data_IF_790864620970
#
_entry.id   IF_790864620970
#
_cell.length_a   1.000
_cell.length_b   1.000
_cell.length_c   1.000
_cell.angle_alpha   90.00
_cell.angle_beta   90.00
_cell.angle_gamma   90.00
#
_symmetry.space_group_name_H-M   'P 1'
#
loop_
_entity.id
_entity.type
_entity.pdbx_description
1 polymer ?
#
# COMPACT_ATOMS: atom_id res chain seq x y z
N UNK A 1 3.02 14.33 6.06
CA UNK A 1 3.20 14.06 3.97
C UNK A 1 2.42 13.19 3.83
N UNK A 2 2.00 13.14 2.82
CA UNK A 2 1.26 11.96 2.58
C UNK A 2 2.09 11.14 1.32
N UNK A 3 2.97 9.66 1.36
CA UNK A 3 3.39 9.25 1.09
C UNK A 3 2.79 8.31 -0.35
N UNK A 4 1.29 7.65 -0.27
CA UNK A 4 0.82 7.69 -0.97
C UNK A 4 -0.93 8.12 -1.44
N UNK A 5 -0.91 9.27 -1.01
CA UNK A 5 -1.84 10.11 -0.99
C UNK A 5 -2.88 9.66 0.16
N UNK A 6 -2.65 8.47 1.11
CA UNK A 6 -2.55 8.33 2.58
C UNK A 6 -1.87 9.00 3.52
N UNK A 7 -2.25 9.57 4.12
CA UNK A 7 -1.31 10.36 5.49
C UNK A 7 -0.37 9.64 6.39
N UNK A 8 0.64 10.18 6.19
CA UNK A 8 1.60 9.25 7.27
C UNK A 8 0.97 8.38 8.59
N UNK A 9 0.07 8.72 9.14
CA UNK A 9 -0.90 8.49 10.32
C UNK A 9 -1.48 6.91 9.80
N UNK A 10 -1.88 6.94 8.41
CA UNK A 10 -3.11 5.84 7.97
C UNK A 10 -2.25 5.17 7.50
N UNK A 11 -1.29 5.77 7.00
CA UNK A 11 0.04 4.82 6.48
C UNK A 11 0.83 3.90 7.10
N UNK A 12 0.70 2.83 8.41
CA UNK A 12 1.13 1.80 8.83
C UNK A 12 1.99 1.00 8.20
N UNK A 13 2.71 1.08 7.36
CA UNK A 13 3.62 0.34 6.55
C UNK A 13 5.11 -0.08 7.42
N UNK A 14 4.64 0.37 8.84
CA UNK A 14 6.18 0.45 9.68
C UNK A 14 5.76 -0.60 10.78
N UNK A 15 4.35 -1.03 10.90
CA UNK A 15 4.39 -2.28 12.51
C UNK A 15 3.87 -3.85 11.84
N UNK A 16 3.70 -4.02 10.31
CA UNK A 16 3.07 -5.29 10.05
C UNK A 16 1.43 -5.30 9.98
N UNK A 17 1.18 -5.93 9.25
CA UNK A 17 -0.57 -6.12 9.04
C UNK A 17 -1.46 -6.48 10.30
N UNK A 18 -1.15 -7.03 11.64
CA UNK A 18 -1.72 -7.03 12.79
C UNK A 18 -1.87 -5.74 13.49
N UNK A 19 -1.05 -4.76 13.00
CA UNK A 19 -0.97 -3.25 13.80
C UNK A 19 -2.04 -2.51 12.98
N UNK A 20 -1.95 -3.00 11.80
CA UNK A 20 -3.28 -2.20 11.22
C UNK A 20 -4.80 -2.93 10.87
N UNK A 21 -4.75 -4.14 11.14
CA UNK A 21 -5.76 -4.50 12.20
C UNK A 21 -6.19 -4.06 13.37
N UNK A 22 -4.92 -4.16 14.40
CA UNK A 22 -5.88 -3.73 15.64
C UNK A 22 -6.27 -2.52 15.43
N UNK A 23 -5.73 -2.04 14.67
CA UNK A 23 -6.11 0.25 14.63
C UNK A 23 -7.81 0.18 13.96
N UNK A 24 -8.08 -0.79 12.68
CA UNK A 24 -9.22 -0.64 12.19
C UNK A 24 -9.98 -1.44 13.23
N UNK A 25 -9.74 -2.46 14.13
CA UNK A 25 -10.75 -2.62 15.15
C UNK A 25 -10.79 -1.63 15.84
N UNK A 26 -10.14 -0.79 16.39
CA UNK A 26 -10.12 0.32 17.79
C UNK A 26 -10.79 1.97 16.68
N UNK A 27 -10.90 1.41 15.78
CA UNK A 27 -11.20 2.89 15.00
C UNK A 27 -12.26 3.15 14.15
N UNK A 28 -12.76 4.06 14.02
CA UNK A 28 -14.16 3.87 12.37
C UNK A 28 -13.60 5.61 11.78
N UNK A 29 -14.38 4.89 10.48
CA UNK A 29 -14.07 5.54 9.67
C UNK A 29 -12.74 6.22 9.23
N UNK A 30 -11.92 4.64 9.38
CA UNK A 30 -10.32 4.55 9.07
C UNK A 30 -10.15 4.10 7.65
N UNK A 31 -8.69 4.50 7.30
CA UNK A 31 -8.30 4.16 6.12
C UNK A 31 -6.83 3.34 6.28
N UNK A 32 -6.99 1.91 6.12
CA UNK A 32 -5.32 1.22 6.35
C UNK A 32 -4.80 0.62 5.36
N UNK A 33 -3.96 0.72 4.81
CA UNK A 33 -3.35 -0.13 3.70
C UNK A 33 -2.27 -1.14 4.29
N UNK A 34 -1.85 -2.22 3.87
CA UNK A 34 -1.68 -3.48 4.22
C UNK A 34 -0.89 -4.19 2.23
N UNK A 35 -0.13 -4.89 2.66
CA UNK A 35 0.68 -5.78 1.55
C UNK A 35 0.13 -6.97 1.55
N UNK A 36 0.25 -7.82 0.34
CA UNK A 36 -0.09 -9.63 0.57
C UNK A 36 1.40 -10.24 1.05
N UNK A 37 1.69 -9.42 1.71
CA UNK A 37 3.04 -10.93 2.61
C UNK A 37 2.18 -12.41 3.35
N UNK A 38 2.42 -12.92 2.42
CA UNK A 38 1.95 -14.94 3.02
C UNK A 38 2.67 -14.98 3.61
N UNK A 39 4.03 -14.53 4.25
CA UNK A 39 4.44 -15.05 5.53
C UNK A 39 4.04 -14.08 6.96
N UNK A 40 3.19 -13.53 7.06
CA UNK A 40 2.38 -12.42 7.60
C UNK A 40 1.33 -13.18 8.53
N UNK A 41 0.95 -13.31 9.76
CA UNK A 41 0.36 -13.89 10.29
C UNK A 41 -1.25 -13.13 9.95
N UNK A 42 -1.98 -13.49 9.10
CA UNK A 42 -3.03 -13.49 8.68
C UNK A 42 -4.61 -12.91 10.00
N UNK A 43 -4.72 -11.81 10.39
CA UNK A 43 -5.22 -12.06 11.34
C UNK A 43 -7.26 -12.29 11.18
N UNK A 44 -7.84 -12.40 11.79
CA UNK A 44 -9.21 -13.32 11.61
C UNK A 44 -9.78 -12.26 11.22
N UNK A 45 -9.81 -11.02 11.59
CA UNK A 45 -10.09 -9.84 11.56
C UNK A 45 -10.32 -9.50 9.47
N UNK A 46 -9.43 -9.67 9.13
CA UNK A 46 -8.61 -9.89 7.62
C UNK A 46 -10.07 -10.64 6.84
N UNK A 47 -10.34 -11.54 7.32
CA UNK A 47 -10.77 -12.80 6.97
C UNK A 47 -12.50 -12.27 6.91
N UNK A 48 -12.67 -11.33 7.97
CA UNK A 48 -14.35 -11.24 8.21
C UNK A 48 -14.58 -10.02 7.33
N UNK A 49 -14.23 -9.45 7.08
CA UNK A 49 -14.17 -8.06 5.95
C UNK A 49 -14.54 -8.54 4.92
N UNK A 50 -15.92 -7.93 4.07
CA UNK A 50 -16.25 -8.46 3.01
C UNK A 50 -15.18 -7.45 1.79
N UNK A 51 -14.88 -7.88 0.61
CA UNK A 51 -14.37 -7.67 -0.60
C UNK A 51 -15.06 -6.49 -0.96
N UNK A 52 -14.61 -5.12 -1.07
CA UNK A 52 -15.51 -4.28 -1.67
C UNK A 52 -15.65 -3.90 -2.80
N UNK A 53 -13.94 -4.25 -3.43
CA UNK A 53 -13.73 -4.35 -4.67
C UNK A 53 -12.41 -4.70 -5.10
N UNK A 54 -12.46 -5.21 -6.18
CA UNK A 54 -11.14 -6.24 -6.71
C UNK A 54 -10.26 -5.95 -7.75
N UNK A 55 -9.09 -5.23 -7.92
CA UNK A 55 -8.40 -4.51 -9.08
C UNK A 55 -7.18 -5.33 -9.50
N UNK A 56 -7.48 -6.88 -9.86
CA UNK A 56 -6.24 -7.40 -10.06
C UNK A 56 -5.19 -6.90 -11.32
N UNK A 57 -6.26 -6.10 -11.86
CA UNK A 57 -5.08 -5.22 -13.02
C UNK A 57 -4.08 -4.57 -12.41
N UNK A 58 -4.63 -4.22 -11.38
CA UNK A 58 -3.31 -2.79 -10.66
C UNK A 58 -3.09 -3.67 -9.30
N UNK A 59 -2.80 -5.22 -9.00
CA UNK A 59 -2.44 -5.76 -7.90
C UNK A 59 -3.30 -4.89 -6.60
N UNK A 60 -4.60 -4.55 -6.59
CA UNK A 60 -4.94 -3.81 -5.12
C UNK A 60 -6.09 -4.32 -5.19
N UNK A 61 -6.76 -4.52 -3.95
CA UNK A 61 -7.87 -5.16 -3.67
C UNK A 61 -8.49 -4.39 -2.55
N UNK A 62 -9.23 -3.84 -2.31
CA UNK A 62 -10.20 -2.87 -0.90
C UNK A 62 -10.88 -3.82 -0.45
N UNK A 63 -11.44 -3.45 0.82
CA UNK A 63 -11.68 -4.63 2.00
C UNK A 63 -12.70 -3.56 2.72
N UNK A 64 -14.05 -3.87 3.10
CA UNK A 64 -14.85 -2.63 3.90
C UNK A 64 -15.41 -2.99 4.76
N UNK A 65 -15.19 -2.42 6.00
CA UNK A 65 -15.97 -2.67 7.25
C UNK A 65 -16.81 -1.75 7.63
N UNK A 66 -18.54 -2.24 6.66
CA UNK A 66 -19.31 -1.84 6.73
C UNK A 66 -19.74 -1.19 8.17
N UNK A 67 -19.83 -2.05 9.24
CA UNK A 67 -20.09 -1.55 10.74
C UNK A 67 -19.31 -0.61 11.39
N UNK A 68 -18.01 -0.43 10.90
CA UNK A 68 -17.33 0.72 10.88
C UNK A 68 -17.05 2.00 10.16
N UNK A 69 -17.47 1.36 8.93
CA UNK A 69 -16.93 2.47 8.07
C UNK A 69 -15.62 2.40 7.47
N UNK A 70 -14.97 1.50 7.59
CA UNK A 70 -13.32 1.79 7.62
C UNK A 70 -13.24 0.64 6.11
N UNK A 71 -11.91 1.24 5.79
CA UNK A 71 -11.49 0.42 4.06
C UNK A 71 -10.63 -0.10 4.70
N UNK A 72 -10.11 -1.41 4.00
CA UNK A 72 -8.84 -1.47 4.28
C UNK A 72 -7.94 -1.91 2.74
N UNK A 73 -6.96 -1.23 2.07
CA UNK A 73 -6.66 -1.41 1.17
C UNK A 73 -5.44 -1.91 1.10
N UNK A 74 -5.37 -3.43 0.08
CA UNK A 74 -4.62 -4.39 0.40
C UNK A 74 -3.85 -4.81 -1.00
N UNK A 75 -2.83 -4.63 -1.09
CA UNK A 75 -1.48 -4.43 -2.43
C UNK A 75 -1.65 -6.16 -2.32
N UNK A 76 -1.34 -6.31 -3.79
CA UNK A 76 -0.78 -7.82 -4.33
C UNK A 76 -0.21 -7.82 -5.05
N UNK A 77 1.16 -8.26 -5.06
CA UNK A 77 1.72 -9.01 -4.60
C UNK A 77 2.41 -8.05 -3.08
N UNK A 78 3.69 -7.72 -3.03
CA UNK A 78 3.98 -7.41 -1.52
C UNK A 78 4.18 -5.09 -2.13
N UNK A 79 4.39 -4.63 -1.08
CA UNK A 79 4.29 -2.84 -1.67
C UNK A 79 5.72 -3.36 -2.53
N UNK A 80 6.90 -3.74 -2.15
CA UNK A 80 8.04 -3.38 -3.28
C UNK A 80 7.97 -3.84 -4.51
N UNK A 81 7.20 -4.64 -4.38
CA UNK A 81 7.34 -5.83 -5.65
C UNK A 81 6.11 -5.03 -6.69
N UNK A 82 4.93 -4.53 -6.11
CA UNK A 82 4.20 -3.55 -6.62
C UNK A 82 4.66 -2.17 -7.26
N UNK A 83 4.83 -1.19 -6.21
CA UNK A 83 5.76 -0.32 -6.70
C UNK A 83 7.07 -0.57 -7.85
N UNK A 84 7.79 -1.68 -7.94
CA UNK A 84 8.75 -1.99 -9.13
C UNK A 84 7.54 -2.11 -10.09
N UNK A 85 6.41 -2.84 -10.22
CA UNK A 85 5.77 -3.04 -11.20
C UNK A 85 4.58 -1.31 -11.74
N UNK A 86 4.97 -0.59 -10.41
CA UNK A 86 4.24 0.57 -11.10
C UNK A 86 5.81 1.80 -11.48
N UNK A 87 6.87 1.53 -11.44
CA UNK A 87 7.61 2.31 -11.88
C UNK A 87 8.26 1.30 -13.25
N UNK A 88 7.75 0.10 -13.74
CA UNK A 88 7.67 -0.12 -15.09
C UNK A 88 6.61 0.01 -15.31
N UNK A 89 5.39 0.26 -15.45
CA UNK A 89 4.23 0.81 -15.73
C UNK A 89 4.16 2.21 -16.51
N UNK A 90 5.11 3.06 -15.61
CA UNK A 90 5.39 4.64 -15.96
C UNK A 90 6.94 4.54 -16.46
N UNK A 91 7.14 3.48 -16.98
CA UNK A 91 8.84 3.62 -17.49
C UNK A 91 9.77 4.60 -16.78
N UNK A 92 9.60 3.74 -15.49
CA UNK A 92 10.56 5.06 -14.22
C UNK A 92 11.53 3.93 -14.09
N UNK A 93 13.00 4.37 -14.24
CA UNK A 93 14.32 3.91 -13.88
C UNK A 93 14.49 4.25 -11.99
N UNK A 94 14.03 2.98 -11.11
CA UNK A 94 13.90 3.03 -9.86
C UNK A 94 15.55 3.53 -9.32
N UNK A 95 16.24 3.08 -10.25
CA UNK A 95 17.88 3.63 -9.87
C UNK A 95 18.12 4.82 -10.07
N UNK A 96 18.02 5.68 -10.55
CA UNK A 96 17.99 7.24 -10.56
C UNK A 96 17.69 7.70 -8.90
N UNK A 97 16.44 6.77 -8.14
CA UNK A 97 16.31 7.44 -6.69
C UNK A 97 17.03 6.96 -6.14
N UNK A 98 18.33 6.03 -6.41
CA UNK A 98 19.28 5.08 -5.49
C UNK A 98 18.42 4.32 -5.41
N UNK A 99 17.55 3.63 -5.51
CA UNK A 99 16.37 2.50 -4.63
C UNK A 99 16.77 1.18 -5.69
N UNK A 100 16.97 0.47 -4.87
CA UNK A 100 17.19 -1.73 -5.63
C UNK A 100 16.17 -1.80 -6.37
N UNK A 101 15.96 -2.16 -7.82
CA UNK A 101 15.08 -3.00 -8.32
C UNK A 101 14.69 -4.16 -7.98
N UNK A 102 15.05 -5.05 -6.67
CA UNK A 102 14.73 -6.08 -5.91
C UNK A 102 13.78 -5.72 -4.71
N UNK A 103 12.75 -6.53 -4.99
CA UNK A 103 11.64 -6.26 -3.57
C UNK A 103 12.03 -6.49 -2.36
N UNK A 104 13.35 -7.31 -2.27
CA UNK A 104 13.54 -7.37 -0.80
C UNK A 104 15.01 -6.61 -0.23
N UNK A 105 15.36 -6.44 -1.48
CA UNK A 105 16.31 -5.24 -1.00
C UNK A 105 15.54 -3.66 -0.58
N UNK A 106 14.62 -3.15 -1.59
CA UNK A 106 13.72 -2.02 -1.65
C UNK A 106 13.30 -2.03 -0.17
N UNK A 107 12.70 -3.43 0.66
CA UNK A 107 11.77 -3.53 1.76
C UNK A 107 13.20 -3.01 2.83
N UNK A 108 14.47 -3.35 2.94
CA UNK A 108 15.44 -2.74 3.79
C UNK A 108 15.62 -1.24 3.57
N UNK A 109 16.04 -0.68 2.33
CA UNK A 109 16.04 0.64 2.13
C UNK A 109 14.86 1.49 2.34
N UNK A 110 13.67 0.92 2.53
CA UNK A 110 12.43 1.86 2.39
C UNK A 110 12.47 1.78 4.03
N UNK A 111 12.66 0.47 4.47
CA UNK A 111 12.89 0.49 6.28
C UNK A 111 14.03 1.35 7.01
N UNK A 112 14.95 1.84 6.36
CA UNK A 112 16.08 2.60 6.82
C UNK A 112 15.54 4.13 6.24
N UNK A 113 15.04 4.60 5.26
CA UNK A 113 15.17 6.14 4.50
C UNK A 113 13.69 5.97 3.33
N UNK A 114 12.57 6.33 4.32
CA UNK A 114 11.63 6.80 3.46
C UNK A 114 11.06 7.55 2.85
N UNK A 115 12.41 8.42 2.73
CA UNK A 115 12.29 9.97 1.41
C UNK A 115 12.98 9.71 0.28
N UNK A 116 13.57 8.92 0.15
CA UNK A 116 13.56 8.50 -1.39
C UNK A 116 12.57 7.45 -2.25
N UNK A 117 12.03 6.82 -1.09
CA UNK A 117 10.82 6.23 -1.39
C UNK A 117 9.51 7.09 -1.79
N UNK A 118 9.58 7.82 -0.77
CA UNK A 118 8.57 9.19 -0.97
C UNK A 118 9.13 10.16 -2.33
N UNK A 119 10.34 10.09 -2.98
CA UNK A 119 10.31 10.47 -3.99
C UNK A 119 10.06 10.05 -5.44
N UNK A 120 9.99 8.81 -5.19
CA UNK A 120 10.17 7.77 -6.38
C UNK A 120 8.31 7.78 -6.62
N UNK A 121 7.62 7.88 -5.51
CA UNK A 121 6.11 7.86 -5.64
C UNK A 121 5.43 8.95 -6.08
N UNK A 122 6.27 10.25 -5.33
CA UNK A 122 5.85 11.39 -5.82
C UNK A 122 5.78 11.70 -7.41
N UNK A 123 7.23 10.89 -8.05
CA UNK A 123 7.39 11.27 -9.59
C UNK A 123 6.75 9.92 -10.40
N UNK A 124 5.83 8.77 -9.60
CA UNK A 124 4.75 7.86 -10.17
C UNK A 124 3.75 9.05 -10.25
N UNK A 125 3.50 9.22 -9.19
CA UNK A 125 2.26 10.39 -9.30
C UNK A 125 1.53 11.12 -10.56
N UNK A 126 0.35 10.36 -11.42
CA UNK A 126 0.22 11.12 -12.44
C UNK A 126 0.65 10.66 -13.95
N UNK A 127 1.78 9.22 -13.46
CA UNK A 127 2.69 8.98 -14.74
C UNK A 127 2.02 7.41 -14.53
N UNK A 128 2.05 6.74 -13.55
CA UNK A 128 1.27 5.04 -13.22
C UNK A 128 0.10 5.16 -13.24
N UNK A 129 -0.46 4.28 -14.10
CA UNK A 129 -1.96 4.20 -13.77
C UNK A 129 -2.40 2.76 -12.71
N UNK A 130 -1.44 2.16 -11.76
CA UNK A 130 -1.26 1.68 -10.87
C UNK A 130 -1.49 2.52 -9.74
N UNK A 131 -0.76 3.73 -9.54
CA UNK A 131 -0.89 4.65 -8.75
C UNK A 131 -1.67 5.44 -8.35
N UNK A 132 -2.12 6.22 -9.81
CA UNK A 132 -3.64 6.28 -10.24
C UNK A 132 -4.49 5.70 -9.62
N UNK A 133 -5.00 4.44 -9.76
CA UNK A 133 -6.46 3.69 -9.50
C UNK A 133 -6.11 3.46 -7.86
N UNK A 134 -5.23 3.43 -7.24
CA UNK A 134 -4.83 3.57 -5.75
C UNK A 134 -5.39 4.95 -5.28
N UNK A 135 -4.58 5.86 -5.90
CA UNK A 135 -5.21 7.29 -5.60
C UNK A 135 -6.25 7.63 -5.31
N UNK A 136 -7.57 7.34 -6.46
CA UNK A 136 -8.72 7.30 -6.56
C UNK A 136 -9.26 6.48 -5.30
N UNK A 137 -8.87 5.29 -5.32
CA UNK A 137 -9.45 4.35 -4.37
C UNK A 137 -9.34 4.83 -2.91
N UNK A 138 -8.59 5.71 -2.76
CA UNK A 138 -7.99 6.15 -1.40
C UNK A 138 -9.24 7.40 -1.03
N UNK A 139 -9.05 8.18 -1.84
CA UNK A 139 -10.05 9.25 -2.74
C UNK A 139 -11.56 9.28 -1.91
N UNK A 140 -12.29 7.88 -2.60
CA UNK A 140 -13.67 7.53 -2.59
C UNK A 140 -13.97 7.94 -1.01
#
# INVERSE_FOLDING_TARGET
MRTLGIPKKQIIHLGGKPEVCKQLEKREEWKGLVDEDPSSVQPPYLKKLPVKENLPNYGLKILSDNSKNNDLFVLSPRLEEWVLKATEDADIDIKRYNLPDDGDLLHKVINLDLRKFERLVNDLKGKSKMLEALEIAIKE
#
